data_IF_439931368601
#
_entry.id   IF_439931368601
#
_cell.length_a   1.000
_cell.length_b   1.000
_cell.length_c   1.000
_cell.angle_alpha   90.00
_cell.angle_beta   90.00
_cell.angle_gamma   90.00
#
_symmetry.space_group_name_H-M   'P 1'
#
loop_
_entity.id
_entity.type
_entity.pdbx_description
1 polymer ?
#
# COMPACT_ATOMS: atom_id res chain seq x y z
N UNK A 1 16.85 -0.54 -3.78
CA UNK A 1 15.90 -1.98 -3.89
C UNK A 1 15.45 -2.12 -4.71
N UNK A 2 15.27 -3.22 -5.66
CA UNK A 2 15.02 -3.43 -7.02
C UNK A 2 13.22 -2.70 -7.20
N UNK A 3 12.53 -2.66 -5.62
CA UNK A 3 11.37 -2.10 -5.61
C UNK A 3 11.71 -0.54 -6.60
N UNK A 4 12.50 -0.31 -6.09
CA UNK A 4 12.13 1.56 -6.70
C UNK A 4 13.14 1.59 -8.14
N UNK A 5 13.13 0.56 -8.83
CA UNK A 5 14.07 0.50 -10.17
C UNK A 5 13.58 -0.25 -11.22
N UNK A 6 12.74 -0.92 -10.77
CA UNK A 6 12.32 -1.99 -11.43
C UNK A 6 10.17 -2.58 -11.24
N UNK A 7 10.41 -2.69 -9.90
CA UNK A 7 8.84 -3.20 -9.89
C UNK A 7 7.92 -1.78 -9.74
N UNK A 8 8.00 -1.27 -8.89
CA UNK A 8 7.42 -0.07 -8.85
C UNK A 8 7.79 1.11 -9.94
N UNK A 9 7.86 1.20 -10.91
CA UNK A 9 8.53 1.69 -11.77
C UNK A 9 7.51 1.76 -12.87
N UNK A 10 6.78 2.97 -12.92
CA UNK A 10 5.91 3.31 -13.74
C UNK A 10 6.18 4.38 -14.79
N UNK A 11 6.38 4.24 -15.46
CA UNK A 11 6.66 6.21 -17.53
C UNK A 11 7.57 6.87 -16.21
N UNK A 12 9.11 5.97 -16.21
CA UNK A 12 10.26 6.72 -15.29
C UNK A 12 9.77 7.15 -14.14
N UNK A 13 8.72 6.84 -13.13
CA UNK A 13 8.35 7.68 -12.05
C UNK A 13 7.94 6.30 -10.72
N UNK A 14 8.42 6.78 -9.87
CA UNK A 14 7.65 5.79 -8.45
C UNK A 14 6.64 6.67 -8.12
N UNK A 15 5.33 6.34 -7.53
CA UNK A 15 4.52 6.82 -7.02
C UNK A 15 4.04 6.33 -5.24
N UNK A 16 4.24 7.23 -4.65
CA UNK A 16 3.82 7.22 -3.20
C UNK A 16 1.86 6.17 -2.83
N UNK A 17 2.83 4.96 -2.25
CA UNK A 17 1.07 4.68 -2.22
C UNK A 17 0.09 5.35 -1.57
N UNK A 18 0.23 5.83 -0.30
CA UNK A 18 -0.62 6.82 0.31
C UNK A 18 -1.12 7.79 -0.17
N UNK A 19 0.00 8.74 -0.41
CA UNK A 19 -0.31 10.32 -0.56
C UNK A 19 -0.58 10.36 -1.79
N UNK A 20 -0.07 9.44 -3.23
CA UNK A 20 0.21 9.67 -4.35
C UNK A 20 1.11 10.53 -5.40
N UNK A 21 2.23 10.98 -4.00
CA UNK A 21 3.02 11.47 -4.51
C UNK A 21 4.06 11.02 -5.28
N UNK A 22 4.09 11.39 -6.89
CA UNK A 22 5.23 11.00 -8.19
C UNK A 22 6.49 11.64 -8.31
N UNK A 23 7.52 11.10 -7.92
CA UNK A 23 9.15 11.23 -8.57
C UNK A 23 9.01 10.91 -9.36
N UNK A 24 9.83 11.73 -9.86
CA UNK A 24 10.73 11.29 -11.20
C UNK A 24 11.97 10.75 -11.05
N UNK A 25 12.66 9.14 -11.78
CA UNK A 25 14.00 8.93 -11.16
C UNK A 25 14.81 8.95 -12.42
N UNK A 26 16.06 9.20 -11.88
CA UNK A 26 16.95 9.61 -12.97
C UNK A 26 17.33 7.73 -13.47
N UNK A 27 17.72 7.50 -14.55
CA UNK A 27 17.95 6.30 -14.81
C UNK A 27 19.33 6.44 -15.50
N UNK A 28 20.06 7.03 -15.56
CA UNK A 28 21.47 7.16 -15.85
C UNK A 28 22.06 5.91 -14.98
N UNK A 29 21.63 5.14 -13.62
CA UNK A 29 22.51 4.22 -13.44
C UNK A 29 21.26 3.61 -12.18
N UNK A 30 21.57 2.40 -12.12
CA UNK A 30 20.43 1.81 -10.56
C UNK A 30 20.82 2.74 -9.55
N UNK A 31 22.14 3.50 -9.00
CA UNK A 31 22.29 3.97 -8.02
C UNK A 31 21.72 5.82 -8.00
N UNK A 32 21.61 6.14 -9.28
CA UNK A 32 21.01 7.56 -9.30
C UNK A 32 19.40 7.35 -9.04
N UNK A 33 18.66 6.30 -9.71
CA UNK A 33 17.63 6.31 -8.93
C UNK A 33 16.90 5.57 -7.94
N UNK A 34 17.88 5.79 -7.02
CA UNK A 34 17.90 4.97 -5.62
C UNK A 34 18.09 6.31 -4.38
N UNK A 35 18.74 7.24 -5.49
CA UNK A 35 19.39 8.79 -5.00
C UNK A 35 18.32 9.86 -4.67
N UNK A 36 17.70 9.53 -6.05
CA UNK A 36 16.45 10.16 -6.12
C UNK A 36 15.40 9.78 -5.79
N UNK A 37 14.78 8.76 -5.45
CA UNK A 37 13.51 8.31 -4.06
C UNK A 37 14.24 8.49 -2.90
N UNK A 38 15.56 8.49 -2.56
CA UNK A 38 15.93 8.65 -0.99
C UNK A 38 15.83 10.65 -0.71
N UNK A 39 16.31 11.25 -1.83
CA UNK A 39 16.39 12.91 -1.76
C UNK A 39 15.23 13.00 -1.63
N UNK A 40 13.83 12.70 -2.26
CA UNK A 40 12.52 13.07 -2.50
C UNK A 40 11.46 12.35 -1.51
N UNK A 41 12.61 12.04 0.13
CA UNK A 41 12.20 11.57 0.98
C UNK A 41 11.14 10.18 1.13
N UNK A 42 11.31 8.93 -0.04
CA UNK A 42 11.25 7.79 -0.04
C UNK A 42 11.04 7.12 0.65
N UNK A 43 10.22 6.19 1.32
CA UNK A 43 11.12 4.72 2.14
C UNK A 43 10.16 3.59 2.10
N UNK A 44 10.37 2.44 2.11
CA UNK A 44 9.54 1.42 1.74
C UNK A 44 8.14 1.32 2.87
N UNK A 45 7.22 0.90 2.30
CA UNK A 45 5.84 1.09 3.45
C UNK A 45 5.77 -0.97 3.64
N UNK A 46 5.56 -1.18 4.18
CA UNK A 46 4.92 -2.21 5.01
C UNK A 46 3.30 -2.42 4.64
N UNK A 47 2.58 -2.62 4.15
CA UNK A 47 1.50 -2.73 3.83
C UNK A 47 0.55 -3.47 4.88
N UNK A 48 1.22 -4.48 5.15
CA UNK A 48 1.12 -5.43 6.64
C UNK A 48 1.85 -5.21 7.75
N UNK A 49 1.31 -4.17 8.92
CA UNK A 49 3.10 -3.73 9.42
C UNK A 49 4.05 -4.63 10.18
N UNK A 50 4.89 -3.91 10.29
CA UNK A 50 5.97 -5.02 10.90
C UNK A 50 5.50 -5.56 12.33
N UNK A 51 5.37 -4.63 12.93
CA UNK A 51 4.98 -5.29 14.50
C UNK A 51 3.53 -5.85 14.58
N UNK A 52 2.69 -5.96 13.39
CA UNK A 52 1.44 -7.02 13.30
C UNK A 52 2.49 -8.60 12.87
N UNK A 53 3.28 -9.13 12.35
CA UNK A 53 3.38 -10.29 11.63
C UNK A 53 4.68 -10.07 10.59
N UNK A 54 5.12 -8.68 9.99
CA UNK A 54 6.21 -8.41 9.11
C UNK A 54 7.51 -8.38 9.39
N UNK A 55 7.73 -8.51 10.87
CA UNK A 55 8.83 -8.74 11.11
C UNK A 55 10.52 -9.52 10.62
N UNK A 56 9.97 -9.97 10.36
CA UNK A 56 11.21 -11.48 10.04
C UNK A 56 11.01 -11.85 8.61
N UNK A 57 12.23 -12.19 7.92
CA UNK A 57 11.92 -12.61 6.80
C UNK A 57 11.24 -14.45 7.10
N UNK A 58 10.70 -14.54 5.70
CA UNK A 58 10.41 -14.22 4.50
C UNK A 58 9.71 -12.68 4.37
N UNK A 59 8.54 -12.56 5.24
CA UNK A 59 7.65 -11.89 5.47
C UNK A 59 8.17 -10.54 5.22
N UNK A 60 9.66 -10.16 6.01
CA UNK A 60 10.02 -8.73 5.95
C UNK A 60 10.20 -8.02 4.34
N UNK A 61 10.46 -9.02 3.92
CA UNK A 61 11.35 -8.47 2.34
C UNK A 61 10.08 -8.69 1.13
N UNK A 62 8.75 -9.45 0.99
CA UNK A 62 7.77 -10.05 0.10
C UNK A 62 7.35 -8.54 -0.43
N UNK A 63 7.51 -8.40 -2.01
CA UNK A 63 7.47 -7.60 -2.43
C UNK A 63 5.63 -7.18 -2.73
N UNK A 64 5.05 -8.34 -2.29
CA UNK A 64 3.85 -8.06 -2.37
C UNK A 64 2.93 -7.73 -1.50
N UNK A 65 3.76 -7.12 -0.50
CA UNK A 65 3.53 -5.96 0.46
C UNK A 65 3.91 -5.07 1.16
N UNK A 66 5.27 -4.98 0.44
CA UNK A 66 6.14 -3.98 0.64
C UNK A 66 5.82 -2.95 -0.45
N UNK A 67 5.99 -1.46 -0.77
CA UNK A 67 5.55 -0.43 -1.57
C UNK A 67 6.23 0.85 -1.11
N UNK A 68 6.84 2.05 -2.32
CA UNK A 68 7.02 2.89 -1.65
C UNK A 68 5.75 3.43 -1.56
N UNK A 69 6.42 4.79 -0.25
CA UNK A 69 5.28 5.41 0.44
C UNK A 69 6.35 7.08 0.56
N UNK A 70 6.07 8.12 0.77
CA UNK A 70 6.30 9.27 0.72
C UNK A 70 6.50 9.13 2.94
N UNK A 71 8.03 9.19 3.37
CA UNK A 71 8.37 8.68 5.06
C UNK A 71 7.42 9.56 5.38
N UNK A 72 7.24 10.57 5.38
CA UNK A 72 6.28 11.36 6.37
C UNK A 72 4.75 10.89 6.38
N UNK A 73 4.18 10.39 5.25
CA UNK A 73 2.90 9.62 5.12
C UNK A 73 3.34 8.48 5.86
N UNK A 74 4.07 7.52 5.46
CA UNK A 74 4.44 6.29 6.16
C UNK A 74 4.43 6.33 8.01
N UNK A 75 4.79 7.07 8.25
CA UNK A 75 5.16 7.28 9.50
C UNK A 75 3.78 7.97 10.27
N UNK A 76 3.14 8.28 9.74
CA UNK A 76 1.81 8.93 9.76
C UNK A 76 0.95 8.00 10.30
N UNK A 77 0.65 7.22 8.64
CA UNK A 77 -0.23 5.80 8.85
C UNK A 77 0.44 4.43 10.02
N UNK A 78 1.71 4.73 10.23
CA UNK A 78 2.10 3.61 11.75
C UNK A 78 1.68 2.38 11.46
N UNK A 79 1.16 1.82 12.39
CA UNK A 79 0.17 0.45 12.38
C UNK A 79 -0.97 0.56 12.85
N UNK A 80 -1.61 1.70 11.98
CA UNK A 80 -3.27 1.79 11.85
C UNK A 80 -4.22 0.87 11.40
N UNK A 81 -5.02 0.50 11.36
CA UNK A 81 -5.98 -0.74 10.53
C UNK A 81 -6.24 0.04 9.89
N UNK A 82 -6.98 -0.64 8.62
CA UNK A 82 -7.42 0.06 7.33
C UNK A 82 -8.46 0.19 7.80
N UNK A 83 -10.11 1.11 7.74
CA UNK A 83 -10.78 1.43 7.64
C UNK A 83 -11.17 2.61 6.74
N UNK A 84 -12.96 2.43 6.20
CA UNK A 84 -13.39 4.11 5.93
C UNK A 84 -13.40 4.88 7.07
N UNK A 85 -12.76 5.92 7.11
CA UNK A 85 -12.99 7.03 8.25
C UNK A 85 -14.06 7.80 7.95
N UNK A 86 -14.76 8.51 8.64
CA UNK A 86 -16.11 9.38 7.54
C UNK A 86 -15.34 10.94 7.77
N UNK A 87 -15.39 11.69 7.01
CA UNK A 87 -14.70 12.81 6.90
C UNK A 87 -14.99 13.72 8.08
N UNK A 88 -15.84 14.24 9.00
CA UNK A 88 -16.00 14.52 10.23
C UNK A 88 -15.25 14.35 11.39
N UNK A 89 -14.75 12.88 11.37
CA UNK A 89 -13.63 12.32 11.91
C UNK A 89 -12.54 12.47 11.75
N UNK A 90 -12.01 12.63 10.26
CA UNK A 90 -10.61 12.57 9.86
C UNK A 90 -9.59 13.39 10.75
N UNK A 91 -9.11 13.47 11.63
CA UNK A 91 -8.04 14.57 12.37
C UNK A 91 -7.01 15.33 10.86
N UNK A 92 -6.70 14.39 9.92
CA UNK A 92 -5.52 14.53 8.91
C UNK A 92 -5.90 13.92 7.60
N UNK A 93 -5.30 14.71 6.34
CA UNK A 93 -5.77 14.66 5.20
C UNK A 93 -4.39 14.92 4.57
N UNK A 94 -3.95 13.82 3.43
CA UNK A 94 -2.36 13.82 3.22
C UNK A 94 -2.97 13.22 1.41
N UNK A 95 -2.26 14.62 0.71
CA UNK A 95 -1.84 14.59 -0.76
C UNK A 95 -1.06 14.80 -1.42
N UNK A 96 -0.36 14.03 -2.01
CA UNK A 96 1.37 14.06 -2.56
C UNK A 96 2.30 15.00 -1.57
N UNK A 97 2.67 16.04 -1.30
CA UNK A 97 3.37 16.48 0.11
C UNK A 97 2.94 17.19 0.91
N UNK A 98 1.61 17.38 0.66
CA UNK A 98 0.48 18.14 1.66
C UNK A 98 0.01 17.61 2.59
N UNK A 99 -0.27 18.43 3.13
CA UNK A 99 -1.14 17.85 4.75
C UNK A 99 -1.90 18.57 5.05
N UNK A 100 -3.47 18.64 5.26
CA UNK A 100 -4.45 18.94 5.91
C UNK A 100 -5.05 18.89 7.39
N UNK A 101 -5.33 19.95 8.62
CA UNK A 101 -5.96 19.32 9.13
C UNK A 101 -8.02 19.94 9.19
N UNK A 102 -8.16 20.03 7.72
CA UNK A 102 -9.52 20.30 7.50
C UNK A 102 -10.19 19.49 6.15
N UNK A 103 -11.19 19.15 6.08
CA UNK A 103 -11.78 18.74 4.88
C UNK A 103 -11.46 19.23 3.69
N UNK A 104 -11.02 18.89 2.94
CA UNK A 104 -10.60 19.28 1.57
C UNK A 104 -11.95 19.80 0.66
N UNK A 105 -11.50 20.74 0.02
CA UNK A 105 -13.12 21.22 -0.44
C UNK A 105 -13.03 20.95 -2.19
N UNK A 106 -12.38 19.79 -2.43
CA UNK A 106 -12.37 18.96 -4.15
C UNK A 106 -11.36 18.12 -4.15
N UNK A 107 -11.87 16.85 -5.00
CA UNK A 107 -11.33 15.85 -4.91
C UNK A 107 -10.77 15.26 -3.22
N UNK A 108 -11.44 15.03 -2.79
CA UNK A 108 -12.10 14.38 -1.57
C UNK A 108 -10.67 12.78 -1.23
N UNK A 109 -11.80 12.31 -2.46
CA UNK A 109 -11.20 10.79 -2.80
C UNK A 109 -10.05 10.77 -3.17
N UNK A 110 -9.30 11.84 -3.72
CA UNK A 110 -7.26 11.51 -3.99
C UNK A 110 -6.98 11.97 -2.40
N UNK A 111 -7.81 12.39 -1.40
CA UNK A 111 -6.33 12.45 -0.45
C UNK A 111 -6.63 10.72 0.56
N UNK A 112 -5.59 10.73 1.17
CA UNK A 112 -5.69 9.35 2.38
C UNK A 112 -5.97 10.45 3.62
N UNK A 113 -6.65 9.64 4.16
CA UNK A 113 -7.24 9.65 5.76
C UNK A 113 -7.01 9.26 7.11
N UNK A 114 -6.03 10.17 8.39
CA UNK A 114 -6.35 10.00 9.11
C UNK A 114 -7.07 10.36 10.47
N UNK A 115 -7.63 8.84 11.33
CA UNK A 115 -8.37 8.87 12.76
C UNK A 115 -7.21 8.75 13.31
N UNK A 116 -6.36 9.42 14.15
CA UNK A 116 -5.00 9.37 14.77
C UNK A 116 -5.38 8.55 16.36
N UNK A 117 -4.90 7.49 16.02
CA UNK A 117 -4.72 6.83 16.91
C UNK A 117 -5.97 5.25 16.94
N UNK A 118 -6.59 5.31 15.98
CA UNK A 118 -7.66 4.39 15.45
C UNK A 118 -7.53 4.09 14.19
N UNK A 119 -7.42 4.49 12.46
CA UNK A 119 -7.62 4.13 11.55
C UNK A 119 -7.12 4.79 10.67
N UNK A 120 -6.74 4.20 9.29
CA UNK A 120 -5.71 4.91 7.83
C UNK A 120 -6.75 4.12 7.05
N UNK A 121 -7.70 5.56 6.59
CA UNK A 121 -8.30 5.39 5.08
C UNK A 121 -7.04 5.62 3.95
N UNK A 122 -7.24 5.23 2.77
CA UNK A 122 -5.82 5.50 1.68
C UNK A 122 -6.82 5.93 1.03
N UNK A 123 -6.52 6.45 -0.46
CA UNK A 123 -6.90 6.91 -1.64
C UNK A 123 -7.59 5.86 -1.77
N UNK A 124 -8.86 6.50 -2.69
CA UNK A 124 -9.88 5.16 -3.22
C UNK A 124 -8.98 4.36 -4.12
N UNK A 125 -8.42 4.79 -5.43
CA UNK A 125 -7.81 4.45 -6.39
C UNK A 125 -6.90 3.43 -5.83
N UNK A 126 -6.73 3.28 -4.44
CA UNK A 126 -5.59 2.42 -3.74
C UNK A 126 -6.45 1.37 -2.74
N UNK A 127 -8.01 1.36 -2.91
CA UNK A 127 -8.11 0.72 -1.84
C UNK A 127 -8.23 -0.90 -2.21
N UNK A 128 -8.30 -1.31 -3.26
CA UNK A 128 -8.40 -3.09 -4.01
C UNK A 128 -6.75 -3.58 -3.96
N UNK A 129 -5.90 -2.41 -4.20
CA UNK A 129 -4.08 -2.88 -4.48
C UNK A 129 -4.39 -3.18 -2.59
N UNK A 130 -4.59 -2.15 -1.98
CA UNK A 130 -4.37 -2.38 -0.19
C UNK A 130 -4.73 -4.19 0.34
N UNK A 131 -6.04 -4.19 0.18
CA UNK A 131 -6.56 -4.99 0.36
C UNK A 131 -6.13 -6.27 -0.58
N UNK A 132 -5.76 -6.34 -1.65
CA UNK A 132 -5.17 -7.58 -2.12
C UNK A 132 -3.31 -7.77 -1.59
N UNK A 133 -2.95 -6.83 -0.94
CA UNK A 133 -1.65 -7.24 -0.58
C UNK A 133 -2.28 -7.32 0.95
N UNK A 134 -3.36 -7.36 1.52
CA UNK A 134 -3.46 -7.80 2.83
C UNK A 134 -3.66 -8.81 3.25
N UNK A 135 -4.78 -9.31 2.01
CA UNK A 135 -5.06 -10.59 2.30
C UNK A 135 -3.84 -11.97 1.23
N UNK A 136 -3.22 -11.14 0.65
CA UNK A 136 -1.86 -12.12 0.35
C UNK A 136 -1.03 -11.94 1.58
N UNK A 137 -0.92 -11.23 2.38
CA UNK A 137 -0.39 -11.42 3.64
C UNK A 137 -0.35 -12.54 4.70
N UNK A 138 -2.06 -12.31 4.40
CA UNK A 138 -2.23 -12.88 5.70
C UNK A 138 -2.65 -14.29 5.39
N UNK A 139 -2.61 -15.24 4.17
CA UNK A 139 -2.66 -16.47 3.74
C UNK A 139 -1.03 -16.72 3.59
N UNK A 140 -0.64 -16.40 2.97
CA UNK A 140 1.19 -16.68 2.32
C UNK A 140 2.32 -16.42 3.81
N UNK A 141 1.41 -15.93 5.14
CA UNK A 141 2.45 -15.33 5.79
C UNK A 141 1.69 -16.11 7.07
N UNK A 142 0.44 -16.41 6.93
CA UNK A 142 -0.68 -17.16 8.13
C UNK A 142 0.18 -17.54 9.70
N UNK A 143 1.38 -17.94 9.50
CA UNK A 143 1.82 -18.44 10.49
C UNK A 143 2.47 -16.96 11.73
N UNK A 144 2.88 -15.98 10.70
CA UNK A 144 3.18 -14.88 11.66
C UNK A 144 2.57 -13.57 11.87
N UNK A 145 1.24 -13.36 10.90
CA UNK A 145 0.44 -12.58 10.33
C UNK A 145 -0.36 -12.39 12.09
N UNK A 146 -0.73 -11.74 12.11
CA UNK A 146 -1.64 -11.25 13.61
C UNK A 146 -3.10 -11.60 12.97
N UNK A 147 -3.59 -12.32 13.22
CA UNK A 147 -5.39 -12.78 13.00
C UNK A 147 -5.92 -11.64 13.46
N UNK A 148 -6.26 -11.36 14.93
CA UNK A 148 -6.67 -10.21 15.83
C UNK A 148 -6.51 -8.80 14.85
N UNK A 149 -5.87 -8.39 14.35
CA UNK A 149 -5.57 -7.16 14.00
C UNK A 149 -6.15 -7.11 12.10
N UNK A 150 -6.03 -8.29 11.99
CA UNK A 150 -6.82 -8.76 10.42
C UNK A 150 -8.14 -8.80 10.44
N UNK A 151 -8.63 -9.46 11.95
CA UNK A 151 -9.84 -9.47 11.66
C UNK A 151 -10.92 -8.12 11.91
N UNK A 152 -10.18 -7.06 11.96
CA UNK A 152 -10.71 -5.53 12.51
C UNK A 152 -11.21 -5.07 11.34
N UNK A 153 -10.88 -5.28 9.86
CA UNK A 153 -10.55 -4.81 9.45
C UNK A 153 -10.86 -5.58 7.81
N UNK A 154 -11.18 -6.75 8.12
CA UNK A 154 -11.30 -7.85 6.83
C UNK A 154 -12.90 -7.88 6.17
N UNK A 155 -14.00 -7.08 6.75
CA UNK A 155 -14.77 -7.10 6.15
C UNK A 155 -14.72 -5.50 5.55
N UNK A 156 -14.04 -4.57 5.61
CA UNK A 156 -14.10 -3.24 4.94
C UNK A 156 -12.78 -3.66 3.97
N UNK A 157 -12.25 -4.20 3.68
CA UNK A 157 -10.86 -5.19 2.83
C UNK A 157 -11.49 -6.10 1.78
N UNK A 158 -12.59 -6.15 2.45
CA UNK A 158 -13.13 -7.60 1.02
C UNK A 158 -14.66 -5.97 -0.06
N UNK A 159 -14.79 -5.23 0.98
CA UNK A 159 -15.97 -4.34 0.18
C UNK A 159 -14.58 -3.60 -0.96
N UNK A 160 -13.61 -3.55 -0.45
CA UNK A 160 -12.71 -2.61 -1.55
C UNK A 160 -12.06 -3.32 -2.28
N UNK A 161 -11.79 -4.61 -2.28
CA UNK A 161 -11.13 -5.60 -3.21
C UNK A 161 -12.65 -5.41 -4.19
N UNK A 162 -13.94 -5.71 -4.17
CA UNK A 162 -15.23 -5.57 -4.68
C UNK A 162 -15.58 -4.16 -5.68
N UNK A 163 -14.98 -3.22 -4.88
CA UNK A 163 -15.32 -1.84 -5.53
C UNK A 163 -14.16 -1.68 -6.33
N UNK A 164 -12.70 -1.58 -5.76
CA UNK A 164 -11.85 -1.72 -6.57
C UNK A 164 -11.25 -2.61 -7.24
N UNK A 165 -11.62 -2.97 -8.39
CA UNK A 165 -11.02 -4.54 -9.30
C UNK A 165 -9.52 -4.27 -9.79
N UNK A 166 -8.93 -4.97 -10.20
CA UNK A 166 -7.27 -5.39 -10.53
C UNK A 166 -7.15 -4.26 -11.49
N UNK A 167 -6.40 -3.44 -11.45
CA UNK A 167 -6.21 -2.83 -12.79
C UNK A 167 -4.54 -3.26 -13.82
N UNK A 168 -4.41 -2.46 -14.90
CA UNK A 168 -3.61 -2.83 -15.64
C UNK A 168 -1.70 -2.33 -14.54
N UNK A 169 -1.67 -1.56 -13.80
CA UNK A 169 -0.85 -1.29 -13.03
C UNK A 169 -0.59 -2.24 -12.07
N UNK A 170 -1.42 -2.62 -11.22
CA UNK A 170 -1.44 -3.98 -10.26
C UNK A 170 -1.04 -4.92 -11.05
N UNK A 171 -1.17 -5.43 -12.24
CA UNK A 171 -0.84 -7.12 -13.02
C UNK A 171 0.57 -6.71 -13.40
N UNK A 172 0.74 -4.89 -13.96
CA UNK A 172 1.91 -5.15 -14.13
C UNK A 172 2.97 -5.37 -13.17
N UNK A 173 3.08 -4.73 -12.24
CA UNK A 173 3.78 -5.19 -10.89
C UNK A 173 3.52 -6.39 -10.00
N UNK A 174 2.25 -7.28 -10.36
CA UNK A 174 2.47 -8.97 -9.90
C UNK A 174 3.34 -9.65 -10.94
N UNK A 175 3.70 -9.53 -12.41
CA UNK A 175 4.39 -9.99 -13.42
C UNK A 175 6.01 -9.44 -12.92
N UNK A 176 6.28 -7.96 -12.58
CA UNK A 176 7.60 -7.85 -12.05
C UNK A 176 7.87 -8.54 -10.79
N UNK A 177 6.88 -8.33 -9.89
CA UNK A 177 7.29 -9.05 -8.48
C UNK A 177 7.43 -11.14 -9.05
N UNK A 178 6.55 -11.50 -9.62
CA UNK A 178 7.37 -12.50 -10.33
C UNK A 178 8.70 -13.02 -10.71
N UNK A 179 8.76 -11.92 -11.35
CA UNK A 179 9.95 -12.33 -12.18
C UNK A 179 11.16 -12.32 -11.37
N UNK A 180 10.88 -11.45 -10.28
CA UNK A 180 11.86 -11.50 -9.41
C UNK A 180 12.04 -11.80 -8.25
N UNK A 181 10.52 -12.24 -7.90
CA UNK A 181 10.39 -13.51 -6.56
C UNK A 181 10.00 -14.99 -6.67
N UNK A 182 9.76 -14.65 -7.81
CA UNK A 182 9.33 -16.02 -8.30
C UNK A 182 7.68 -16.63 -8.03
N UNK A 183 6.90 -15.91 -7.41
CA UNK A 183 5.67 -16.21 -7.17
C UNK A 183 4.52 -14.57 -7.82
N UNK A 184 3.43 -15.36 -7.72
CA UNK A 184 2.14 -14.10 -7.63
C UNK A 184 1.62 -13.86 -6.49
N UNK A 185 1.04 -13.14 -6.82
CA UNK A 185 -0.02 -12.57 -5.47
C UNK A 185 -1.65 -13.61 -6.15
N UNK A 186 -2.08 -14.16 -5.66
CA UNK A 186 -3.63 -15.12 -6.00
C UNK A 186 -4.78 -14.12 -5.72
N UNK A 187 -4.46 -12.77 -5.53
CA UNK A 187 -5.78 -12.36 -5.28
C UNK A 187 -5.75 -11.23 -6.93
N UNK A 188 -4.75 -10.75 -6.96
CA UNK A 188 -4.56 -10.19 -8.29
C UNK A 188 -5.21 -11.16 -9.30
N UNK A 189 -4.50 -12.30 -9.51
CA UNK A 189 -4.81 -13.47 -10.33
C UNK A 189 -6.36 -13.74 -10.69
N UNK A 190 -6.97 -13.90 -9.64
CA UNK A 190 -8.49 -14.71 -9.03
C UNK A 190 -9.35 -13.50 -8.52
N UNK A 191 -10.19 -12.90 -9.06
CA UNK A 191 -10.65 -11.61 -8.28
C UNK A 191 -11.78 -12.51 -7.26
N UNK A 192 -12.16 -13.58 -7.65
CA UNK A 192 -13.59 -14.32 -6.64
C UNK A 192 -12.15 -14.81 -5.53
N UNK A 193 -11.16 -15.08 -5.25
CA UNK A 193 -10.27 -16.01 -4.05
C UNK A 193 -10.53 -14.88 -2.89
N UNK A 194 -10.57 -13.71 -2.40
CA UNK A 194 -10.98 -13.02 -1.37
C UNK A 194 -12.38 -13.60 -0.61
N UNK A 195 -13.63 -13.66 -1.40
CA UNK A 195 -14.71 -13.91 -0.91
C UNK A 195 -15.08 -15.42 -0.44
N UNK A 196 -14.41 -16.19 -1.43
CA UNK A 196 -14.24 -17.58 -0.93
C UNK A 196 -12.80 -17.97 0.42
N UNK A 197 -12.58 -17.18 0.54
CA UNK A 197 -11.96 -17.41 1.67
C UNK A 197 -12.04 -16.57 3.10
N UNK A 198 -12.75 -15.38 2.76
CA UNK A 198 -13.17 -14.83 3.86
C UNK A 198 -14.36 -14.41 4.10
N UNK A 199 -15.61 -14.65 3.41
CA UNK A 199 -17.37 -14.31 3.41
C UNK A 199 -17.41 -15.99 3.87
#
# INVERSE_FOLDING_TARGET
TILYTEVDVFDGKINAIYSGYEVELDYDSFSTAIQAASAASINTEHIFPRSMGAELFPALSDMHHIIPALSSVNSARSNFRFAEVADNQTDKWYLGTQQSNSIPTSNINDWSELDEGTAWEPREIRKGDIARAVFYFVVIHNDTANAAFFNQMRDTLLDWHAQDPVDDREQTRNDRIKANQGNDNPFIIDSTLAERLFN
#
